data_IF_749211631219
#
_entry.id   IF_749211631219
#
_cell.length_a   1.000
_cell.length_b   1.000
_cell.length_c   1.000
_cell.angle_alpha   90.00
_cell.angle_beta   90.00
_cell.angle_gamma   90.00
#
_symmetry.space_group_name_H-M   'P 1'
#
loop_
_entity.id
_entity.type
_entity.pdbx_description
1 polymer ?
#
# COMPACT_ATOMS: atom_id res chain seq x y z
N UNK A 1 -26.42 16.53 4.82
CA UNK A 1 -25.08 15.68 4.06
C UNK A 1 -24.31 15.17 5.39
N UNK A 2 -24.32 13.93 4.86
CA UNK A 2 -23.27 13.63 5.96
C UNK A 2 -21.65 13.34 4.84
N UNK A 3 -20.83 13.86 5.09
CA UNK A 3 -19.05 14.73 4.65
C UNK A 3 -19.03 12.96 4.04
N UNK A 4 -18.42 12.88 2.46
CA UNK A 4 -18.69 11.86 1.94
C UNK A 4 -17.04 11.32 2.37
N UNK A 5 -16.63 10.15 2.79
CA UNK A 5 -15.60 9.73 3.55
C UNK A 5 -14.36 10.33 3.12
N UNK A 6 -13.70 11.56 3.99
CA UNK A 6 -12.27 11.69 3.93
C UNK A 6 -11.16 11.41 2.85
N UNK A 7 -11.07 11.86 1.65
CA UNK A 7 -10.52 10.54 0.92
C UNK A 7 -9.38 10.82 0.76
N UNK A 8 -8.06 11.64 1.51
CA UNK A 8 -7.03 11.93 1.16
C UNK A 8 -6.41 12.16 2.84
N UNK A 9 -6.97 11.85 3.90
CA UNK A 9 -6.52 11.95 5.28
C UNK A 9 -5.46 10.74 5.87
N UNK A 10 -6.40 9.32 5.49
CA UNK A 10 -5.78 7.91 6.08
C UNK A 10 -4.24 7.64 5.23
N UNK A 11 -4.45 7.73 3.60
CA UNK A 11 -3.45 7.46 2.94
C UNK A 11 -2.36 8.68 3.09
N UNK A 12 -2.59 9.81 3.38
CA UNK A 12 -1.58 10.88 3.59
C UNK A 12 -1.17 10.20 5.18
N UNK A 13 -1.55 10.07 6.23
CA UNK A 13 -0.91 9.39 7.07
C UNK A 13 -0.16 8.02 7.60
N UNK A 14 -0.55 7.19 6.35
CA UNK A 14 0.32 5.86 5.72
C UNK A 14 1.28 6.36 5.20
N UNK A 15 1.60 7.32 4.41
CA UNK A 15 2.85 7.85 3.80
C UNK A 15 3.65 8.35 4.60
N UNK A 16 2.86 9.34 5.39
CA UNK A 16 4.07 10.07 6.21
C UNK A 16 4.16 9.18 7.31
N UNK A 17 3.89 8.58 7.94
CA UNK A 17 4.43 6.91 9.25
C UNK A 17 5.39 6.47 8.42
N UNK A 18 5.40 6.13 7.19
CA UNK A 18 6.74 5.82 6.25
C UNK A 18 7.35 6.63 6.39
N UNK A 19 7.41 7.59 6.00
CA UNK A 19 8.51 8.72 5.94
C UNK A 19 9.40 8.99 6.91
N UNK A 20 8.96 9.19 8.16
CA UNK A 20 8.93 8.82 9.84
C UNK A 20 9.75 7.40 10.32
N UNK A 21 9.90 6.77 9.79
CA UNK A 21 10.36 5.21 9.82
C UNK A 21 9.55 4.83 11.14
N UNK A 22 8.21 5.18 11.13
CA UNK A 22 7.02 4.38 11.70
C UNK A 22 6.57 3.15 10.90
N UNK A 23 7.04 2.68 10.24
CA UNK A 23 6.12 1.29 9.39
C UNK A 23 4.95 0.29 10.15
N UNK A 24 4.91 0.00 11.17
CA UNK A 24 4.25 -0.61 12.36
C UNK A 24 2.90 0.42 12.15
N UNK A 25 3.15 1.63 12.40
CA UNK A 25 1.79 2.33 12.21
C UNK A 25 1.61 3.29 10.97
N UNK A 26 2.11 3.00 10.20
CA UNK A 26 1.51 2.95 8.76
C UNK A 26 0.81 1.56 8.28
N UNK A 27 1.56 0.57 8.83
CA UNK A 27 0.48 -0.66 8.36
C UNK A 27 -1.08 -0.76 8.64
N UNK A 28 -1.02 0.06 10.22
CA UNK A 28 -2.20 -0.39 10.43
C UNK A 28 -3.22 1.13 9.90
N UNK A 29 -2.73 2.22 8.96
CA UNK A 29 -3.34 3.68 8.81
C UNK A 29 -3.76 2.43 7.29
N UNK A 30 -2.78 1.99 6.50
CA UNK A 30 -3.58 1.35 5.47
C UNK A 30 -4.57 0.04 5.56
N UNK A 31 -4.35 -0.56 6.52
CA UNK A 31 -5.18 -1.58 6.97
C UNK A 31 -6.46 -1.33 7.19
N UNK A 32 -6.52 -0.02 7.86
CA UNK A 32 -7.94 0.25 8.07
C UNK A 32 -8.62 1.79 7.10
N UNK A 33 -7.34 1.71 6.13
CA UNK A 33 -8.34 1.91 4.60
C UNK A 33 -8.52 1.19 3.68
N UNK A 34 -7.64 -0.07 3.45
CA UNK A 34 -8.64 -1.04 2.82
C UNK A 34 -9.52 -1.85 3.54
N UNK A 35 -9.91 -1.75 4.75
CA UNK A 35 -11.03 -2.66 5.19
C UNK A 35 -12.85 -1.32 4.75
N UNK A 36 -12.17 -0.21 4.42
CA UNK A 36 -13.33 0.94 3.78
C UNK A 36 -13.39 0.49 2.46
N UNK A 37 -11.93 0.59 1.97
CA UNK A 37 -11.99 0.88 0.31
C UNK A 37 -10.99 -0.48 0.24
N UNK A 38 -10.73 -2.14 -0.27
CA UNK A 38 -10.29 -3.34 -0.20
C UNK A 38 -9.62 -3.21 -1.74
N UNK A 39 -9.72 -1.92 -2.66
CA UNK A 39 -9.26 -2.12 -4.36
C UNK A 39 -8.38 -0.71 -4.12
N UNK A 40 -8.08 -0.15 -3.25
CA UNK A 40 -7.29 1.03 -3.16
C UNK A 40 -5.99 0.89 -3.58
N UNK A 41 -4.99 0.71 -4.77
CA UNK A 41 -3.87 0.89 -4.66
C UNK A 41 -2.62 1.38 -4.36
N UNK A 42 -3.04 2.79 -4.13
CA UNK A 42 -2.19 3.45 -2.90
C UNK A 42 -1.70 2.72 -1.93
N UNK A 43 -2.94 2.65 -1.00
CA UNK A 43 -3.43 1.35 0.16
C UNK A 43 -2.47 0.43 0.39
N UNK A 44 -2.76 -0.55 -0.88
CA UNK A 44 -2.04 -1.93 -1.13
C UNK A 44 -0.60 -1.97 -1.01
N UNK A 45 -0.24 -0.85 -2.48
CA UNK A 45 1.14 -0.66 -2.45
C UNK A 45 1.94 -0.13 -0.81
N UNK A 46 1.50 0.60 -0.33
CA UNK A 46 1.95 1.51 1.35
C UNK A 46 2.07 0.54 2.09
N UNK A 47 1.09 -0.46 2.21
CA UNK A 47 0.87 -1.69 3.27
C UNK A 47 1.88 -2.81 3.07
N UNK A 48 1.86 -3.01 1.48
CA UNK A 48 3.12 -3.94 1.20
C UNK A 48 4.47 -3.37 1.96
N UNK A 49 4.79 -2.08 1.53
CA UNK A 49 5.85 -1.27 1.64
C UNK A 49 6.37 -1.26 3.36
N UNK A 50 5.35 -1.00 4.30
CA UNK A 50 5.30 -1.04 5.57
C UNK A 50 5.62 -2.66 5.79
N UNK A 51 4.94 -3.97 5.31
CA UNK A 51 5.17 -5.23 5.75
C UNK A 51 6.73 -5.11 5.53
N UNK A 52 7.43 -5.07 4.37
CA UNK A 52 8.75 -5.38 3.85
C UNK A 52 9.29 -4.57 4.98
N UNK A 53 9.26 -3.21 5.47
CA UNK A 53 10.19 -2.36 6.15
C UNK A 53 9.96 -3.00 7.90
N UNK A 54 8.96 -4.14 7.73
CA UNK A 54 8.85 -4.44 9.07
C UNK A 54 9.43 -6.03 8.84
N UNK A 55 9.37 -6.35 8.00
CA UNK A 55 10.24 -7.96 7.72
C UNK A 55 8.98 -9.00 7.68
N UNK A 56 7.92 -8.63 7.48
CA UNK A 56 6.59 -9.57 7.18
C UNK A 56 6.67 -9.79 5.72
N UNK A 57 7.66 -10.60 4.98
CA UNK A 57 7.70 -11.23 3.90
C UNK A 57 6.65 -11.75 3.20
N UNK A 58 5.82 -12.39 3.94
CA UNK A 58 4.10 -12.96 3.17
C UNK A 58 3.38 -11.60 3.06
N UNK A 59 2.73 -10.74 4.30
CA UNK A 59 2.31 -10.06 4.06
C UNK A 59 2.77 -8.70 2.68
N UNK A 60 4.00 -8.20 3.00
CA UNK A 60 4.58 -7.63 1.73
C UNK A 60 4.33 -8.29 0.11
N UNK A 61 4.46 -9.88 0.28
CA UNK A 61 4.47 -10.05 -1.19
C UNK A 61 2.71 -10.35 -1.60
N UNK A 62 2.27 -10.62 -0.80
CA UNK A 62 0.51 -10.63 -0.66
C UNK A 62 -0.15 -9.07 -1.27
N UNK A 63 0.03 -8.42 -0.76
CA UNK A 63 -0.41 -6.74 -1.02
C UNK A 63 0.42 -6.22 -2.14
N UNK A 64 1.83 -6.86 -3.13
CA UNK A 64 2.31 -6.29 -3.69
C UNK A 64 1.44 -7.24 -5.08
N UNK A 65 0.73 -8.17 -5.00
CA UNK A 65 0.35 -8.94 -6.19
C UNK A 65 -0.95 -8.69 -6.44
N UNK A 66 -1.72 -8.34 -5.15
CA UNK A 66 -2.79 -7.53 -5.10
C UNK A 66 -2.71 -6.26 -5.97
N UNK A 67 -1.72 -5.39 -5.92
CA UNK A 67 -1.52 -4.00 -6.10
C UNK A 67 -1.29 -4.26 -7.71
N UNK A 68 0.03 -5.24 -8.16
CA UNK A 68 0.06 -5.40 -9.50
C UNK A 68 -1.12 -5.81 -10.42
N UNK A 69 -2.51 -6.81 -9.82
CA UNK A 69 -3.28 -7.36 -10.35
C UNK A 69 -4.32 -6.28 -10.78
N UNK A 70 -4.49 -5.07 -9.89
CA UNK A 70 -5.44 -3.79 -10.29
C UNK A 70 -4.35 -3.34 -11.44
N UNK A 71 -3.27 -2.40 -11.20
CA UNK A 71 -2.30 -2.03 -12.19
C UNK A 71 -2.16 -2.61 -13.78
N UNK A 72 -2.81 -3.73 -13.63
CA UNK A 72 -2.79 -4.81 -14.78
C UNK A 72 -3.29 -3.70 -15.88
N UNK A 73 -4.46 -3.27 -15.80
CA UNK A 73 -5.04 -1.89 -17.22
C UNK A 73 -4.76 -0.53 -16.85
N UNK A 74 -3.45 -0.59 -16.12
CA UNK A 74 -3.50 0.77 -15.97
C UNK A 74 -2.02 0.79 -16.85
N UNK A 75 -1.83 2.13 -17.27
CA UNK A 75 -0.58 2.69 -17.96
C UNK A 75 0.73 2.40 -17.09
N UNK A 76 1.72 1.63 -17.65
CA UNK A 76 2.24 1.10 -16.81
C UNK A 76 3.41 2.05 -16.00
N UNK A 77 3.66 3.60 -16.37
CA UNK A 77 4.42 4.38 -16.17
C UNK A 77 4.84 4.80 -14.58
N UNK A 78 4.13 3.90 -13.66
CA UNK A 78 4.24 4.28 -12.46
C UNK A 78 5.80 3.31 -11.57
N UNK A 79 6.25 4.39 -10.85
CA UNK A 79 7.70 3.88 -10.29
C UNK A 79 7.18 2.56 -8.99
N UNK A 80 6.06 2.80 -8.45
CA UNK A 80 5.46 1.54 -7.61
C UNK A 80 5.41 0.56 -8.28
N UNK A 81 5.15 0.23 -9.32
CA UNK A 81 4.75 -1.23 -10.32
C UNK A 81 6.14 -1.55 -10.51
N UNK A 82 7.57 -0.53 -10.58
CA UNK A 82 8.76 -1.41 -10.79
C UNK A 82 9.64 -2.34 -9.99
N UNK A 83 8.62 -1.60 -8.91
CA UNK A 83 9.42 -1.41 -7.42
C UNK A 83 8.58 -3.27 -7.03
N UNK A 84 7.37 -2.86 -6.89
CA UNK A 84 6.44 -4.33 -6.48
C UNK A 84 7.03 -5.70 -7.41
N UNK A 85 7.23 -5.21 -8.86
CA UNK A 85 7.66 -6.35 -9.34
C UNK A 85 9.35 -6.76 -8.88
N UNK A 86 9.80 -6.04 -8.39
CA UNK A 86 11.38 -6.36 -8.33
C UNK A 86 11.34 -6.82 -6.45
N UNK A 87 9.97 -6.82 -5.60
CA UNK A 87 9.51 -7.27 -4.20
C UNK A 87 9.50 -8.41 -4.88
N UNK A 88 8.62 -8.74 -5.64
CA UNK A 88 8.37 -10.38 -6.22
C UNK A 88 9.32 -10.92 -6.98
N UNK A 89 10.58 -10.44 -7.33
CA UNK A 89 11.30 -11.29 -7.90
C UNK A 89 12.94 -12.07 -7.15
N UNK A 90 13.27 -10.89 -6.11
CA UNK A 90 13.67 -11.08 -5.17
C UNK A 90 13.85 -12.13 -4.27
N UNK A 91 12.75 -13.28 -4.40
CA UNK A 91 12.32 -14.37 -3.58
C UNK A 91 13.54 -15.51 -3.41
#
# INVERSE_FOLDING_TARGET
MTPGPVLPARELEGDLLLLVGKPVAAARAYTATLALSPNRARSLFGLARAAELTGDAATALAKYREFLSLMAQSDGGRPEIALARRALASR
#
